data_IF_156636731547
#
_entry.id   IF_156636731547
#
_cell.length_a   1.000
_cell.length_b   1.000
_cell.length_c   1.000
_cell.angle_alpha   90.00
_cell.angle_beta   90.00
_cell.angle_gamma   90.00
#
_symmetry.space_group_name_H-M   'P 1'
#
loop_
_entity.id
_entity.type
_entity.pdbx_description
1 polymer ?
#
# COMPACT_ATOMS: atom_id res chain seq x y z
N UNK A 1 -3.17 -0.90 16.16
CA UNK A 1 -2.06 0.16 16.43
C UNK A 1 -0.95 0.38 15.41
N UNK A 2 -0.77 1.36 15.92
CA UNK A 2 0.35 2.32 14.63
C UNK A 2 1.37 1.33 13.89
N UNK A 3 1.96 0.01 14.55
CA UNK A 3 2.50 -0.73 13.86
C UNK A 3 1.92 -1.50 12.66
N UNK A 4 0.30 -1.24 12.15
CA UNK A 4 -0.41 -1.74 11.26
C UNK A 4 -0.84 -0.44 10.25
N UNK A 5 0.11 0.81 10.19
CA UNK A 5 -0.69 1.41 9.50
C UNK A 5 -0.36 1.23 8.32
N UNK A 6 -1.05 2.51 7.21
CA UNK A 6 -0.58 2.28 5.90
C UNK A 6 1.12 2.62 5.81
N UNK A 7 1.29 1.92 4.59
CA UNK A 7 2.71 2.84 4.34
C UNK A 7 3.54 2.78 3.45
N UNK A 8 4.43 3.73 2.08
CA UNK A 8 5.03 3.04 1.21
C UNK A 8 6.03 4.04 1.49
N UNK A 9 7.47 3.48 1.24
CA UNK A 9 8.57 3.74 1.85
C UNK A 9 9.21 3.11 0.48
N UNK A 10 10.12 4.45 -0.04
CA UNK A 10 10.52 4.61 -1.79
C UNK A 10 12.00 4.55 -1.36
N UNK A 11 12.73 4.11 -2.33
CA UNK A 11 13.94 4.05 -2.54
C UNK A 11 15.09 5.71 -3.37
N UNK A 12 13.69 6.06 -3.88
CA UNK A 12 14.28 7.78 -4.90
C UNK A 12 13.53 8.05 -4.94
N UNK A 13 13.58 9.33 -6.17
CA UNK A 13 12.91 10.28 -6.58
C UNK A 13 11.84 9.92 -7.22
N UNK A 14 11.81 9.21 -8.06
CA UNK A 14 10.95 8.67 -9.30
C UNK A 14 9.44 7.40 -8.46
N UNK A 15 10.37 6.79 -7.46
CA UNK A 15 9.18 6.02 -6.81
C UNK A 15 8.45 7.18 -5.80
N UNK A 16 8.87 8.45 -5.51
CA UNK A 16 8.11 9.14 -4.39
C UNK A 16 7.33 9.74 -5.53
N UNK A 17 7.63 10.60 -6.62
CA UNK A 17 6.55 11.29 -7.68
C UNK A 17 5.74 9.84 -8.22
N UNK A 18 6.40 8.64 -8.62
CA UNK A 18 4.90 7.57 -9.16
C UNK A 18 4.26 7.53 -7.49
N UNK A 19 4.11 7.42 -6.08
CA UNK A 19 3.54 6.77 -5.37
C UNK A 19 2.58 7.72 -4.87
N UNK A 20 3.30 9.59 -4.92
CA UNK A 20 2.03 10.36 -4.81
C UNK A 20 1.01 10.37 -5.75
N UNK A 21 1.18 10.04 -7.13
CA UNK A 21 0.42 10.11 -7.99
C UNK A 21 -0.45 9.29 -8.06
N UNK A 22 -0.06 7.78 -7.54
CA UNK A 22 -1.02 6.82 -7.30
C UNK A 22 -1.95 6.72 -6.41
N UNK A 23 -1.51 7.66 -5.44
CA UNK A 23 -2.63 8.07 -4.06
C UNK A 23 -3.65 9.39 -4.66
N UNK A 24 -3.38 10.04 -5.22
CA UNK A 24 -4.30 11.20 -5.89
C UNK A 24 -4.86 10.56 -6.92
N UNK A 25 -5.05 9.30 -7.87
CA UNK A 25 -5.48 8.74 -8.51
C UNK A 25 -6.71 7.56 -8.49
N UNK A 26 -6.01 7.08 -6.56
CA UNK A 26 -6.67 6.11 -5.81
C UNK A 26 -7.45 6.74 -5.19
N UNK A 27 -7.18 8.34 -4.71
CA UNK A 27 -8.19 8.86 -3.59
C UNK A 27 -9.71 9.19 -4.37
N UNK A 28 -9.62 9.43 -5.87
CA UNK A 28 -10.66 9.74 -6.63
C UNK A 28 -11.65 8.44 -6.68
N UNK A 29 -10.72 7.39 -6.90
CA UNK A 29 -11.83 6.18 -6.71
C UNK A 29 -12.37 5.85 -5.44
N UNK A 30 -11.72 6.26 -4.15
CA UNK A 30 -12.29 5.53 -3.09
C UNK A 30 -13.50 6.88 -2.66
N UNK A 31 -13.33 8.37 -2.73
CA UNK A 31 -14.42 9.28 -2.82
C UNK A 31 -15.67 8.95 -3.44
N UNK A 32 -15.18 8.67 -4.56
CA UNK A 32 -16.52 8.18 -5.11
C UNK A 32 -17.22 7.07 -4.90
N UNK A 33 -16.53 5.83 -4.50
CA UNK A 33 -16.71 4.78 -3.53
C UNK A 33 -17.38 5.03 -2.39
N UNK A 34 -17.35 6.35 -1.47
CA UNK A 34 -17.88 6.64 0.03
C UNK A 34 -17.32 6.43 0.74
N UNK A 35 -16.02 6.21 0.77
CA UNK A 35 -14.40 6.20 1.96
C UNK A 35 -13.85 7.36 1.61
N UNK A 36 -13.62 7.57 2.88
CA UNK A 36 -12.76 8.59 3.70
C UNK A 36 -11.09 8.83 2.85
N UNK A 37 -10.56 10.09 3.65
CA UNK A 37 -9.11 10.14 3.02
C UNK A 37 -8.12 9.06 3.19
N UNK A 38 -7.25 8.61 2.29
CA UNK A 38 -6.25 7.71 2.46
C UNK A 38 -5.07 7.90 3.56
N UNK A 39 -4.80 7.33 4.71
CA UNK A 39 -3.84 7.74 5.29
C UNK A 39 -2.91 7.17 5.37
N UNK A 40 -2.65 6.29 4.29
CA UNK A 40 -1.12 6.49 3.40
C UNK A 40 -0.31 7.32 3.73
N UNK A 41 0.97 7.01 4.43
CA UNK A 41 2.23 7.69 4.99
C UNK A 41 3.17 7.11 3.92
N UNK A 42 3.59 8.37 3.14
CA UNK A 42 4.69 8.02 1.56
C UNK A 42 5.92 8.90 2.20
N UNK A 43 7.19 7.91 2.32
CA UNK A 43 8.21 8.83 2.78
C UNK A 43 9.65 8.10 1.88
N UNK A 44 10.75 8.75 2.17
CA UNK A 44 11.99 8.09 1.39
C UNK A 44 12.15 6.95 2.73
N UNK A 45 12.88 5.59 2.22
CA UNK A 45 12.99 5.30 3.11
C UNK A 45 14.90 6.05 3.77
N UNK A 46 15.30 6.74 3.12
CA UNK A 46 16.71 7.60 3.37
C UNK A 46 16.11 8.85 4.46
N UNK A 47 14.89 8.97 4.65
CA UNK A 47 14.05 10.09 5.64
C UNK A 47 13.54 9.37 6.59
N UNK A 48 13.48 7.93 6.26
CA UNK A 48 12.76 7.32 8.05
C UNK A 48 13.65 7.22 8.95
N UNK A 49 13.15 7.91 9.92
CA UNK A 49 14.22 7.76 10.86
C UNK A 49 14.05 6.41 11.74
N UNK A 50 13.34 5.40 11.59
CA UNK A 50 13.07 4.30 11.97
C UNK A 50 14.07 3.67 10.27
N UNK A 51 15.10 2.97 10.16
CA UNK A 51 15.58 2.37 9.60
C UNK A 51 14.76 1.03 9.12
N UNK A 52 14.94 0.61 8.07
CA UNK A 52 14.41 -0.58 7.70
C UNK A 52 15.15 -2.08 8.74
N UNK A 53 14.15 -2.74 9.77
CA UNK A 53 14.83 -3.79 10.66
C UNK A 53 13.87 -4.87 10.13
N UNK A 54 15.01 -6.14 10.06
CA UNK A 54 14.42 -7.11 9.93
C UNK A 54 13.78 -7.53 11.22
N UNK A 55 12.40 -8.51 10.66
CA UNK A 55 11.76 -9.25 11.81
C UNK A 55 12.50 -10.49 12.68
N UNK A 56 12.50 -10.81 13.35
CA UNK A 56 12.39 -12.15 13.65
C UNK A 56 12.38 -13.78 12.46
N UNK A 57 13.22 -14.58 12.49
CA UNK A 57 13.17 -14.90 11.40
C UNK A 57 12.10 -16.22 11.29
N UNK A 58 11.13 -15.96 12.68
CA UNK A 58 9.94 -17.15 12.32
C UNK A 58 8.52 -16.08 11.76
N UNK A 59 9.17 -15.01 11.31
CA UNK A 59 7.96 -14.01 10.74
C UNK A 59 8.43 -14.19 9.67
N UNK A 60 9.93 -14.49 9.16
CA UNK A 60 10.14 -14.48 7.67
C UNK A 60 9.38 -15.72 6.50
N UNK A 61 8.99 -15.50 5.24
CA UNK A 61 8.05 -16.18 4.70
C UNK A 61 6.94 -17.09 5.68
N UNK A 62 6.26 -16.55 6.48
CA UNK A 62 5.19 -17.02 7.24
C UNK A 62 4.45 -17.83 7.07
N UNK A 63 3.54 -17.36 5.78
CA UNK A 63 2.69 -17.78 5.49
C UNK A 63 2.93 -19.00 4.33
N UNK A 64 4.02 -19.06 3.60
CA UNK A 64 4.87 -20.20 2.77
C UNK A 64 4.62 -21.54 3.85
N UNK A 65 5.59 -21.31 5.14
CA UNK A 65 5.86 -22.01 6.11
C UNK A 65 4.66 -22.56 6.76
N UNK A 66 3.32 -22.00 6.43
CA UNK A 66 2.29 -22.35 7.56
C UNK A 66 0.87 -21.57 6.63
N UNK A 67 0.59 -22.90 5.37
CA UNK A 67 -0.52 -22.89 4.49
C UNK A 67 -2.01 -22.33 5.04
N UNK A 68 -2.60 -22.64 6.48
CA UNK A 68 -3.32 -22.59 6.90
C UNK A 68 -3.56 -21.14 8.01
N UNK A 69 -2.06 -20.24 7.86
CA UNK A 69 -1.41 -19.28 8.70
C UNK A 69 -2.69 -18.32 8.24
N UNK A 70 -3.05 -17.13 9.21
CA UNK A 70 -3.63 -15.92 9.65
C UNK A 70 -3.37 -15.09 8.77
N UNK A 71 -3.82 -14.27 7.51
CA UNK A 71 -3.35 -13.64 6.39
C UNK A 71 -4.27 -12.55 7.39
N UNK A 72 -5.26 -12.13 7.51
CA UNK A 72 -5.75 -11.16 8.05
C UNK A 72 -5.80 -9.66 7.17
N UNK A 73 -6.33 -9.98 5.77
CA UNK A 73 -6.10 -8.86 4.83
C UNK A 73 -7.78 -8.35 4.79
N UNK A 74 -7.85 -7.26 4.67
CA UNK A 74 -9.26 -7.03 4.24
C UNK A 74 -8.71 -5.76 3.26
N UNK A 75 -9.45 -5.90 1.89
CA UNK A 75 -9.09 -4.81 1.04
C UNK A 75 -10.55 -4.07 0.73
N UNK A 76 -9.87 -2.78 0.20
CA UNK A 76 -10.77 -1.84 -0.08
C UNK A 76 -12.30 -2.07 -0.95
N UNK A 77 -11.88 -3.13 -1.87
CA UNK A 77 -12.96 -3.84 -2.81
C UNK A 77 -12.77 -2.99 -3.98
N UNK A 78 -11.64 -1.91 -4.27
CA UNK A 78 -11.86 -1.17 -5.25
C UNK A 78 -10.76 -1.56 -6.37
N UNK A 79 -10.80 -1.56 -7.52
CA UNK A 79 -10.19 -1.19 -8.39
C UNK A 79 -9.23 -0.23 -8.74
N UNK A 80 -7.81 -0.27 -9.15
CA UNK A 80 -6.48 0.75 -9.11
C UNK A 80 -7.20 0.65 -11.07
N UNK A 81 -7.24 2.11 -10.98
CA UNK A 81 -7.73 2.76 -12.57
C UNK A 81 -6.41 2.73 -13.57
N UNK A 82 -5.61 1.44 -13.80
CA UNK A 82 -4.95 1.60 -14.75
C UNK A 82 -5.72 0.97 -16.04
N UNK A 83 -5.75 1.50 -16.86
CA UNK A 83 -6.60 1.82 -18.04
C UNK A 83 -6.65 0.29 -19.06
N UNK A 84 -7.62 -0.55 -18.45
CA UNK A 84 -8.58 -1.25 -19.85
C UNK A 84 -9.43 -0.44 -20.01
N UNK A 85 -9.26 0.65 -21.10
CA UNK A 85 -10.53 1.41 -21.78
C UNK A 85 -11.98 0.29 -21.71
N UNK A 86 -12.74 1.11 -21.69
CA UNK A 86 -14.12 0.76 -21.60
C UNK A 86 -14.45 0.65 -22.86
N UNK A 87 -14.38 -0.41 -23.37
CA UNK A 87 -15.32 -0.18 -25.04
C UNK A 87 -16.68 0.30 -24.45
N UNK A 88 -16.76 1.77 -25.21
CA UNK A 88 -17.80 1.94 -25.29
C UNK A 88 -18.86 1.48 -26.33
N UNK A 89 -20.11 0.87 -25.90
CA UNK A 89 -21.03 0.53 -27.20
C UNK A 89 -22.46 1.83 -26.84
#
# INVERSE_FOLDING_TARGET
>A
GTQYRSGLYCLGADQLAAAAASRERFQSVLTSAGFDEITTEIQSLEDLSSNWFYAEDYHQQYLSKNPGGYCGLGSTGMSCPVGLTKENN
#
